data_IF_223496524803
#
_entry.id   IF_223496524803
#
_cell.length_a   1.000
_cell.length_b   1.000
_cell.length_c   1.000
_cell.angle_alpha   90.00
_cell.angle_beta   90.00
_cell.angle_gamma   90.00
#
_symmetry.space_group_name_H-M   'P 1'
#
loop_
_entity.id
_entity.type
_entity.pdbx_description
1 polymer ?
#
# COMPACT_ATOMS: atom_id res chain seq x y z
N UNK A 1 5.34 13.25 -9.39
CA UNK A 1 4.56 12.77 -7.91
C UNK A 1 4.85 11.55 -7.31
N UNK A 2 5.32 11.97 -5.74
CA UNK A 2 5.63 10.60 -5.37
C UNK A 2 4.38 9.97 -4.46
N UNK A 3 4.73 8.47 -3.99
CA UNK A 3 3.64 8.04 -3.41
C UNK A 3 3.81 7.18 -2.07
N UNK A 4 3.08 7.10 -1.27
CA UNK A 4 3.28 6.54 -0.06
C UNK A 4 1.80 6.01 0.36
N UNK A 5 1.44 4.75 -0.12
CA UNK A 5 0.04 4.58 0.40
C UNK A 5 -0.76 3.97 1.04
N UNK A 6 0.54 4.02 1.89
CA UNK A 6 0.35 2.27 3.18
C UNK A 6 1.18 3.14 4.67
N UNK A 7 0.79 4.26 5.36
CA UNK A 7 0.83 4.79 6.68
C UNK A 7 -0.15 4.29 7.30
N UNK A 8 0.73 3.00 8.73
CA UNK A 8 -0.40 2.78 9.32
C UNK A 8 -0.83 4.10 10.34
N UNK A 9 -2.24 3.65 10.48
CA UNK A 9 -3.32 4.67 11.08
C UNK A 9 -4.12 3.99 12.18
N UNK A 10 -3.80 4.32 13.60
CA UNK A 10 -4.78 3.50 14.58
C UNK A 10 -5.67 4.83 15.09
N UNK A 11 -7.30 4.54 15.29
CA UNK A 11 -8.07 5.57 15.94
C UNK A 11 -8.12 4.71 17.28
N UNK A 12 -8.21 6.26 17.53
CA UNK A 12 -8.30 6.06 19.62
C UNK A 12 -7.12 7.03 19.97
N UNK A 13 -6.55 8.16 19.69
CA UNK A 13 -4.83 8.21 19.65
C UNK A 13 -4.92 8.92 21.58
N UNK A 14 -3.44 8.24 21.89
CA UNK A 14 -2.68 8.77 22.47
C UNK A 14 -1.63 10.53 21.61
N UNK A 15 -1.28 11.05 22.37
CA UNK A 15 -0.44 12.27 21.84
C UNK A 15 0.98 11.70 21.08
N UNK A 16 1.25 10.51 21.02
CA UNK A 16 2.61 10.15 20.76
C UNK A 16 2.25 9.98 19.22
N UNK A 17 0.80 9.28 19.17
CA UNK A 17 0.48 8.69 17.45
C UNK A 17 0.50 9.78 16.87
N UNK A 18 -0.37 10.89 17.09
CA UNK A 18 -0.79 12.25 16.75
C UNK A 18 0.92 12.73 16.15
N UNK A 19 1.81 12.67 17.09
CA UNK A 19 3.32 13.56 16.74
C UNK A 19 3.67 12.69 15.87
N UNK A 20 3.73 11.24 16.35
CA UNK A 20 4.43 10.40 14.99
C UNK A 20 4.06 10.92 13.75
N UNK A 21 2.96 10.78 13.01
CA UNK A 21 2.22 11.30 12.18
C UNK A 21 2.51 12.76 11.43
N UNK A 22 2.73 13.67 12.38
CA UNK A 22 3.02 15.03 12.03
C UNK A 22 4.81 14.75 11.35
N UNK A 23 5.61 14.01 12.14
CA UNK A 23 7.13 13.98 12.08
C UNK A 23 7.48 13.18 10.63
N UNK A 24 6.40 11.95 10.23
CA UNK A 24 6.11 11.52 8.86
C UNK A 24 5.82 12.17 7.86
N UNK A 25 4.66 13.61 8.18
CA UNK A 25 4.04 14.25 7.02
C UNK A 25 5.44 15.30 6.85
N UNK A 26 6.18 15.80 7.80
CA UNK A 26 7.14 16.49 7.92
C UNK A 26 8.00 15.89 7.17
N UNK A 27 8.64 14.57 7.05
CA UNK A 27 9.79 14.26 6.06
C UNK A 27 9.14 14.48 4.67
N UNK A 28 8.02 13.95 4.42
CA UNK A 28 6.89 14.04 3.14
C UNK A 28 6.95 15.35 2.35
N UNK A 29 7.20 16.02 3.62
CA UNK A 29 7.07 17.76 3.34
C UNK A 29 8.40 17.84 2.24
N UNK A 30 9.35 17.20 2.65
CA UNK A 30 10.76 17.68 1.77
C UNK A 30 11.10 17.43 0.34
N UNK A 31 10.18 16.73 -0.12
CA UNK A 31 9.87 16.02 -1.17
C UNK A 31 8.87 16.94 -2.04
N UNK A 32 8.82 17.31 -3.43
CA UNK A 32 7.99 18.84 -4.39
C UNK A 32 6.74 18.35 -4.10
N UNK A 33 6.64 17.17 -4.59
CA UNK A 33 5.44 16.47 -4.97
C UNK A 33 4.99 15.30 -4.18
N UNK A 34 4.66 14.97 -3.14
CA UNK A 34 4.08 13.60 -2.15
C UNK A 34 2.28 13.49 -1.96
N UNK A 35 2.00 12.49 -1.93
CA UNK A 35 0.81 11.97 -1.41
C UNK A 35 1.17 10.82 -1.20
N UNK A 36 0.30 11.03 0.04
CA UNK A 36 0.37 10.32 1.80
C UNK A 36 -1.04 8.94 1.99
N UNK A 37 -1.22 8.05 1.74
CA UNK A 37 -2.58 7.27 2.22
C UNK A 37 -2.23 7.57 3.95
N UNK A 38 -3.49 7.28 4.42
CA UNK A 38 -3.22 6.88 6.40
C UNK A 38 -4.06 5.68 5.86
N UNK A 39 -3.45 4.56 6.17
CA UNK A 39 -4.07 3.32 6.34
C UNK A 39 -4.61 2.68 7.97
N UNK A 40 -5.70 2.55 7.70
CA UNK A 40 -6.84 1.94 8.90
C UNK A 40 -6.80 0.00 8.93
N UNK A 41 -6.16 -0.53 9.60
CA UNK A 41 -6.79 -1.69 8.74
C UNK A 41 -7.38 -2.53 10.36
N UNK A 42 -8.46 -2.97 9.73
CA UNK A 42 -9.24 -3.66 9.92
C UNK A 42 -10.22 -5.15 9.98
N UNK A 43 -10.56 -6.18 10.38
CA UNK A 43 -11.12 -7.32 10.35
C UNK A 43 -12.47 -7.03 10.11
N UNK A 44 -13.63 -6.16 10.81
CA UNK A 44 -14.41 -6.20 10.14
C UNK A 44 -15.17 -4.90 9.61
N UNK A 45 -15.58 -4.90 8.37
CA UNK A 45 -16.49 -3.83 7.64
C UNK A 45 -16.68 -2.86 9.07
N UNK A 46 -17.61 -3.24 9.77
CA UNK A 46 -18.38 -2.24 11.13
C UNK A 46 -17.61 -1.31 11.78
N UNK A 47 -16.28 -2.29 11.56
CA UNK A 47 -15.10 -1.38 12.54
C UNK A 47 -14.55 0.07 11.63
N UNK A 48 -15.21 0.36 10.50
CA UNK A 48 -14.98 1.62 9.92
C UNK A 48 -14.68 3.07 10.71
N UNK A 49 -13.99 3.63 10.68
CA UNK A 49 -13.67 5.20 11.47
C UNK A 49 -13.25 6.13 10.58
N UNK A 50 -13.71 7.31 10.50
CA UNK A 50 -13.03 8.85 9.63
C UNK A 50 -12.06 9.04 10.12
N UNK A 51 -11.16 8.81 8.89
CA UNK A 51 -9.64 9.55 9.57
C UNK A 51 -9.65 10.83 9.00
N UNK A 52 -9.47 11.79 10.06
CA UNK A 52 -9.27 13.40 9.24
C UNK A 52 -8.15 13.83 9.28
N UNK A 53 -7.89 14.99 8.24
CA UNK A 53 -6.57 15.23 7.74
C UNK A 53 -5.26 15.59 9.16
N UNK A 54 -4.67 15.38 9.34
CA UNK A 54 -3.16 15.38 10.35
C UNK A 54 -2.73 17.03 9.94
N UNK A 55 -3.27 17.62 10.87
CA UNK A 55 -2.46 19.25 11.07
C UNK A 55 -1.14 18.81 11.07
N UNK A 56 -0.20 19.48 10.46
CA UNK A 56 1.88 19.79 10.60
C UNK A 56 1.75 20.93 9.97
N UNK A 57 3.50 21.30 10.63
CA UNK A 57 4.12 22.36 10.46
C UNK A 57 5.17 21.44 8.88
N UNK A 58 4.43 22.12 7.60
CA UNK A 58 5.12 22.11 6.81
C UNK A 58 6.81 22.54 6.84
N UNK A 59 7.34 21.69 5.67
CA UNK A 59 8.94 22.23 5.95
C UNK A 59 9.06 22.89 4.64
N UNK A 60 8.78 22.34 3.71
CA UNK A 60 8.81 22.76 2.16
C UNK A 60 7.72 23.20 1.49
N UNK A 61 6.77 21.67 0.82
CA UNK A 61 5.96 21.64 0.37
C UNK A 61 4.24 21.19 0.78
N UNK A 62 3.68 20.78 0.39
CA UNK A 62 2.50 20.27 0.83
C UNK A 62 2.34 19.05 0.58
N UNK A 63 1.34 18.35 1.64
CA UNK A 63 2.05 17.06 1.40
C UNK A 63 0.13 16.48 1.18
N UNK A 64 -0.59 16.00 -0.16
CA UNK A 64 -1.71 15.29 -0.20
C UNK A 64 -1.86 14.15 0.68
N UNK A 65 -2.73 14.26 1.91
CA UNK A 65 -3.16 12.96 2.61
C UNK A 65 -4.59 12.59 1.62
N UNK A 66 -4.52 11.20 1.79
CA UNK A 66 -5.91 10.26 1.66
C UNK A 66 -6.14 9.61 2.10
N UNK A 67 -7.44 8.73 2.59
CA UNK A 67 -7.53 7.75 3.42
C UNK A 67 -7.79 6.42 2.99
N UNK A 68 -7.23 5.30 3.67
CA UNK A 68 -7.17 4.22 3.45
C UNK A 68 -7.48 3.28 4.38
N UNK A 69 -8.48 1.96 3.88
CA UNK A 69 -8.70 1.24 4.63
C UNK A 69 -8.12 0.00 3.98
N UNK A 70 -7.44 -1.03 4.83
CA UNK A 70 -7.17 -2.47 4.87
C UNK A 70 -8.10 -3.70 4.85
N UNK A 71 -9.08 -4.03 4.62
CA UNK A 71 -9.26 -5.30 5.25
C UNK A 71 -8.62 -6.63 5.48
N UNK A 72 -8.30 -6.65 6.59
CA UNK A 72 -7.19 -7.70 6.84
C UNK A 72 -8.27 -9.64 7.19
N UNK A 73 -8.35 -9.90 5.93
CA UNK A 73 -9.47 -11.10 6.41
C UNK A 73 -9.14 -12.36 5.63
N UNK A 74 -9.50 -13.32 5.39
CA UNK A 74 -9.54 -14.73 5.07
C UNK A 74 -11.37 -15.10 4.44
N UNK A 75 -12.05 -14.24 4.80
CA UNK A 75 -13.46 -14.41 3.60
C UNK A 75 -13.43 -13.29 3.03
N UNK A 76 -13.68 -13.04 2.11
CA UNK A 76 -13.96 -12.00 0.78
C UNK A 76 -15.09 -11.21 1.13
N UNK A 77 -14.65 -9.65 1.16
CA UNK A 77 -15.70 -8.96 1.56
C UNK A 77 -17.27 -8.65 0.51
N UNK A 78 -18.33 -8.72 0.94
CA UNK A 78 -19.85 -8.69 0.14
C UNK A 78 -19.16 -7.23 -0.78
N UNK A 79 -19.48 -7.18 -2.39
CA UNK A 79 -20.08 -5.82 -2.57
C UNK A 79 -20.92 -4.53 -2.03
N UNK A 80 -21.80 -5.00 -1.54
CA UNK A 80 -22.07 -4.06 -0.26
C UNK A 80 -21.22 -3.08 0.92
N UNK A 81 -19.98 -4.30 1.68
CA UNK A 81 -19.62 -3.87 2.39
C UNK A 81 -18.47 -3.00 2.18
N UNK A 82 -17.97 -3.04 0.65
CA UNK A 82 -17.18 -2.76 0.10
C UNK A 82 -17.29 -0.93 0.14
N UNK A 83 -19.12 -1.32 -0.90
CA UNK A 83 -19.46 0.10 -1.16
C UNK A 83 -19.34 0.97 -0.04
N UNK A 84 -20.21 0.31 1.32
CA UNK A 84 -19.94 1.25 3.05
C UNK A 84 -18.63 1.71 2.99
N UNK A 85 -17.20 0.70 3.13
CA UNK A 85 -16.33 0.90 2.94
C UNK A 85 -15.44 2.02 2.32
N UNK A 86 -15.97 2.48 0.78
CA UNK A 86 -15.95 3.81 0.08
C UNK A 86 -16.57 4.57 0.37
N UNK A 87 -17.68 4.92 1.39
CA UNK A 87 -18.14 5.90 1.94
C UNK A 87 -17.65 6.52 2.39
N UNK A 88 -16.44 6.20 3.17
CA UNK A 88 -15.59 6.55 4.71
C UNK A 88 -14.40 6.97 4.16
N UNK A 89 -13.50 5.85 3.02
CA UNK A 89 -12.37 6.05 2.66
C UNK A 89 -12.30 6.09 1.16
N UNK A 90 -11.16 6.86 0.73
CA UNK A 90 -10.90 6.97 -0.93
C UNK A 90 -10.26 5.92 -1.34
N UNK A 91 -9.13 4.79 -0.26
CA UNK A 91 -8.88 3.88 -1.28
C UNK A 91 -9.31 2.50 -0.61
N UNK A 92 -9.68 1.47 -0.71
CA UNK A 92 -9.75 0.47 -0.25
C UNK A 92 -8.93 -0.97 -0.51
N UNK A 93 -8.36 -1.42 0.42
CA UNK A 93 -7.44 -2.57 0.32
C UNK A 93 -7.82 -3.74 0.77
N UNK A 94 -7.75 -5.06 0.54
CA UNK A 94 -7.81 -6.48 1.09
C UNK A 94 -6.05 -6.91 1.15
N UNK A 95 -5.94 -7.73 2.54
CA UNK A 95 -4.56 -8.60 2.71
C UNK A 95 -5.46 -9.62 3.43
N UNK A 96 -4.92 -10.82 2.92
CA UNK A 96 -4.98 -11.90 3.11
C UNK A 96 -3.79 -13.23 3.35
N UNK A 97 -3.68 -14.05 4.21
CA UNK A 97 -2.32 -14.92 3.85
C UNK A 97 -2.70 -16.08 3.48
N UNK A 98 -4.11 -16.66 3.01
CA UNK A 98 -5.27 -17.73 2.60
C UNK A 98 -5.22 -17.23 0.76
N UNK A 99 -4.67 -18.65 0.32
CA UNK A 99 -4.73 -19.11 -1.29
C UNK A 99 -5.65 -19.15 -1.76
N UNK A 100 -7.08 -19.10 -1.27
CA UNK A 100 -8.42 -19.55 -1.91
C UNK A 100 -9.30 -18.45 -1.72
N UNK A 101 -8.77 -17.18 -0.68
CA UNK A 101 -9.18 -15.54 -0.82
C UNK A 101 -8.44 -14.65 -1.26
N UNK A 102 -7.42 -14.77 -1.98
CA UNK A 102 -6.23 -14.68 -2.42
C UNK A 102 -6.96 -14.47 -4.15
N UNK A 103 -7.11 -15.67 -4.36
CA UNK A 103 -7.71 -16.37 -5.85
C UNK A 103 -9.21 -15.78 -6.16
N UNK A 104 -9.92 -15.67 -5.05
CA UNK A 104 -11.00 -14.84 -4.94
C UNK A 104 -11.04 -13.49 -5.12
N UNK A 105 -10.27 -12.79 -4.06
CA UNK A 105 -10.30 -11.30 -4.56
C UNK A 105 -9.82 -11.03 -5.93
N UNK A 106 -8.72 -11.65 -6.27
CA UNK A 106 -8.08 -10.97 -7.84
C UNK A 106 -9.35 -11.40 -8.98
N UNK A 107 -10.25 -12.24 -8.76
CA UNK A 107 -11.17 -12.45 -9.74
C UNK A 107 -12.55 -11.79 -9.51
N UNK A 108 -13.15 -11.91 -8.34
CA UNK A 108 -14.56 -11.25 -8.00
C UNK A 108 -14.17 -9.63 -7.15
N UNK A 109 -13.37 -9.23 -6.51
CA UNK A 109 -13.29 -8.67 -5.53
C UNK A 109 -13.24 -6.88 -6.34
N UNK A 110 -13.78 -6.13 -5.67
CA UNK A 110 -14.03 -4.95 -6.35
C UNK A 110 -13.07 -3.78 -5.67
N UNK A 111 -12.14 -3.88 -4.64
CA UNK A 111 -10.91 -3.63 -4.14
C UNK A 111 -10.00 -2.65 -4.88
N UNK A 112 -9.26 -1.44 -4.80
CA UNK A 112 -8.24 -1.55 -5.44
C UNK A 112 -6.79 -1.84 -5.27
N UNK A 113 -6.68 -1.68 -4.03
CA UNK A 113 -5.34 -2.58 -3.95
C UNK A 113 -5.38 -4.18 -3.06
N UNK A 114 -5.08 -4.88 -3.90
CA UNK A 114 -4.33 -6.13 -2.69
C UNK A 114 -3.19 -6.05 -2.26
N UNK A 115 -3.23 -6.15 -0.85
CA UNK A 115 -1.85 -5.84 -0.10
C UNK A 115 -1.30 -7.26 0.41
N UNK A 116 0.07 -7.52 0.73
CA UNK A 116 0.49 -8.47 0.94
C UNK A 116 1.37 -8.11 2.83
N UNK A 117 1.01 -9.15 3.45
CA UNK A 117 1.88 -9.04 4.87
C UNK A 117 3.59 -9.28 4.20
N UNK A 118 4.24 -8.13 3.95
CA UNK A 118 5.66 -8.54 3.79
C UNK A 118 6.89 -9.35 5.04
N UNK A 119 6.07 -8.81 6.12
CA UNK A 119 6.86 -9.47 7.67
C UNK A 119 6.85 -10.47 7.96
N UNK A 120 5.66 -11.56 7.09
CA UNK A 120 5.87 -13.10 7.30
C UNK A 120 6.45 -13.81 5.72
N UNK A 121 6.71 -14.90 5.71
CA UNK A 121 6.75 -15.98 4.59
C UNK A 121 5.25 -15.85 3.88
N UNK A 122 5.17 -15.75 2.82
CA UNK A 122 4.12 -16.08 1.76
C UNK A 122 4.21 -17.50 1.84
N UNK A 123 2.99 -17.67 2.26
CA UNK A 123 2.31 -19.61 2.37
C UNK A 123 2.36 -20.32 0.77
N UNK A 124 1.84 -19.21 -0.06
CA UNK A 124 1.61 -20.05 -0.89
C UNK A 124 2.01 -19.60 -2.26
N UNK A 125 1.99 -19.99 -3.50
CA UNK A 125 2.87 -19.31 -4.74
C UNK A 125 1.86 -18.63 -5.63
N UNK A 126 2.12 -17.48 -6.30
CA UNK A 126 1.52 -16.62 -6.79
C UNK A 126 0.99 -17.21 -8.13
N UNK A 127 -0.46 -17.62 -8.74
CA UNK A 127 -0.87 -17.27 -9.96
C UNK A 127 -1.06 -16.52 -11.06
N UNK A 128 -0.02 -16.31 -12.23
CA UNK A 128 0.37 -15.59 -12.71
C UNK A 128 -0.94 -15.11 -13.78
N UNK A 129 -1.94 -16.11 -14.04
CA UNK A 129 -3.14 -15.66 -14.82
C UNK A 129 -3.93 -15.32 -13.74
N UNK A 130 -4.35 -15.79 -12.80
CA UNK A 130 -4.88 -14.83 -11.86
C UNK A 130 -4.55 -13.25 -11.38
N UNK A 131 -3.10 -13.21 -11.34
CA UNK A 131 -2.65 -11.73 -11.28
C UNK A 131 -3.14 -11.45 -12.12
N UNK A 132 -2.64 -11.44 -13.39
CA UNK A 132 -2.77 -10.78 -14.54
C UNK A 132 -4.76 -10.74 -14.78
N UNK A 133 -5.24 -11.47 -14.32
CA UNK A 133 -6.98 -10.93 -14.10
C UNK A 133 -7.31 -9.67 -13.46
N UNK A 134 -6.81 -9.84 -12.52
CA UNK A 134 -6.95 -8.58 -11.23
C UNK A 134 -6.37 -7.84 -12.01
N UNK A 135 -5.65 -7.57 -12.80
CA UNK A 135 -4.89 -6.46 -13.14
C UNK A 135 -4.81 -5.48 -14.38
N UNK A 136 -6.43 -6.55 -14.94
CA UNK A 136 -6.79 -6.11 -16.49
C UNK A 136 -8.22 -5.39 -16.03
N UNK A 137 -8.43 -5.88 -14.52
CA UNK A 137 -9.56 -5.32 -13.95
C UNK A 137 -9.43 -3.67 -13.21
N UNK A 138 -7.82 -3.42 -13.02
CA UNK A 138 -7.43 -2.40 -12.67
C UNK A 138 -6.95 -2.76 -11.01
N UNK A 139 -7.13 -3.49 -10.78
CA UNK A 139 -6.87 -3.65 -9.09
C UNK A 139 -5.09 -3.57 -9.02
N UNK A 140 -4.41 -3.10 -7.98
CA UNK A 140 -3.31 -2.82 -8.04
C UNK A 140 -2.44 -3.91 -6.99
N UNK A 141 -1.23 -4.18 -7.18
CA UNK A 141 -1.05 -5.12 -5.87
C UNK A 141 0.54 -4.22 -4.86
N UNK A 142 0.69 -4.15 -3.95
CA UNK A 142 1.06 -3.23 -3.16
C UNK A 142 2.36 -4.52 -2.42
N UNK A 143 3.83 -4.30 -2.10
CA UNK A 143 4.59 -4.19 -1.45
C UNK A 143 5.07 -3.40 -0.45
N UNK A 144 4.88 -3.90 0.31
CA UNK A 144 5.76 -3.12 1.96
C UNK A 144 7.01 -3.15 2.05
N UNK A 145 7.87 -2.33 1.96
CA UNK A 145 9.21 -2.77 1.97
C UNK A 145 9.76 -1.88 4.11
N UNK A 146 8.77 -1.61 4.39
CA UNK A 146 9.70 -1.18 5.82
C UNK A 146 10.17 -2.13 6.44
N UNK A 147 9.18 -3.33 6.08
CA UNK A 147 9.57 -4.84 6.95
C UNK A 147 10.83 -4.87 6.87
N UNK A 148 11.47 -4.83 5.58
CA UNK A 148 12.76 -5.25 5.42
C UNK A 148 13.75 -4.29 5.80
N UNK A 149 13.22 -3.70 6.41
CA UNK A 149 14.38 -2.19 6.73
C UNK A 149 14.73 -2.60 8.46
N UNK A 150 13.71 -3.09 8.81
CA UNK A 150 13.74 -2.98 10.49
C UNK A 150 14.18 -4.28 11.18
N UNK A 151 13.98 -5.88 10.14
CA UNK A 151 14.50 -7.11 10.72
C UNK A 151 15.28 -7.34 9.25
N UNK A 152 15.92 -8.43 9.78
CA UNK A 152 16.76 -9.11 8.52
C UNK A 152 16.26 -10.38 8.28
N UNK A 153 15.88 -11.03 9.25
CA UNK A 153 14.73 -12.31 8.82
C UNK A 153 13.62 -11.70 7.55
N UNK A 154 13.14 -10.55 7.66
CA UNK A 154 11.75 -10.29 7.40
C UNK A 154 12.24 -9.79 5.85
N UNK A 155 13.63 -9.02 5.94
CA UNK A 155 14.16 -8.46 4.42
C UNK A 155 14.12 -9.55 3.55
N UNK A 156 14.12 -10.99 3.81
CA UNK A 156 14.18 -12.17 3.10
C UNK A 156 12.97 -11.98 2.64
N UNK A 157 12.04 -11.93 3.63
CA UNK A 157 10.57 -12.80 3.19
C UNK A 157 9.97 -11.47 2.19
N UNK A 158 10.38 -10.03 2.39
CA UNK A 158 9.91 -8.48 1.48
C UNK A 158 10.72 -9.17 0.59
N UNK A 159 12.20 -9.92 0.04
CA UNK A 159 12.43 -10.28 -1.00
C UNK A 159 11.99 -11.45 -2.14
N UNK A 160 11.00 -12.46 -1.23
CA UNK A 160 10.92 -13.34 -1.96
C UNK A 160 9.34 -12.87 -2.43
N UNK A 161 8.72 -11.81 -1.30
CA UNK A 161 7.06 -11.64 -1.85
C UNK A 161 6.97 -10.69 -3.35
N UNK A 162 8.34 -9.89 -3.07
CA UNK A 162 8.64 -8.78 -4.31
C UNK A 162 9.47 -9.61 -5.35
N UNK A 163 10.31 -10.88 -5.26
CA UNK A 163 10.20 -11.62 -6.67
C UNK A 163 8.88 -12.25 -7.35
N UNK A 164 8.06 -12.88 -6.46
CA UNK A 164 6.50 -13.63 -6.47
C UNK A 164 5.61 -12.46 -7.51
N UNK A 165 5.77 -11.29 -6.72
CA UNK A 165 4.73 -10.29 -7.44
C UNK A 165 5.51 -9.58 -8.76
N UNK A 166 6.64 -9.27 -8.74
CA UNK A 166 7.52 -8.86 -10.01
C UNK A 166 7.26 -9.82 -11.31
N UNK A 167 7.02 -11.05 -11.18
CA UNK A 167 7.14 -12.30 -11.63
C UNK A 167 5.84 -12.43 -12.07
N UNK A 168 4.90 -12.28 -11.58
CA UNK A 168 3.87 -12.10 -12.16
C UNK A 168 3.27 -10.72 -12.86
N UNK A 169 3.70 -9.25 -12.28
CA UNK A 169 3.26 -8.32 -12.36
C UNK A 169 3.99 -7.61 -13.44
N UNK A 170 5.30 -8.19 -13.81
CA UNK A 170 5.83 -7.30 -14.64
C UNK A 170 6.61 -5.54 -14.42
N UNK A 171 5.84 -5.33 -12.96
CA UNK A 171 6.18 -4.18 -12.59
C UNK A 171 5.04 -2.92 -13.07
N UNK A 172 3.97 -3.82 -13.62
CA UNK A 172 2.85 -3.02 -14.25
C UNK A 172 1.74 -2.92 -12.82
N UNK A 173 0.63 -2.19 -12.90
CA UNK A 173 -0.21 -1.99 -11.40
C UNK A 173 0.66 -2.71 -10.09
N UNK A 174 1.74 -2.15 -10.23
CA UNK A 174 2.67 -2.84 -8.59
C UNK A 174 2.99 -1.40 -8.13
N UNK A 175 2.57 -1.46 -6.73
CA UNK A 175 2.80 0.18 -6.08
C UNK A 175 3.33 -0.05 -5.02
N UNK A 176 4.25 0.56 -4.30
CA UNK A 176 5.27 0.65 -3.05
C UNK A 176 5.60 0.89 -2.22
N UNK A 177 4.76 0.81 -0.87
CA UNK A 177 4.57 1.63 -0.27
C UNK A 177 5.62 1.13 1.11
N UNK A 178 5.79 2.25 2.05
CA UNK A 178 6.69 1.78 3.30
C UNK A 178 6.46 1.15 4.27
N UNK A 179 5.13 1.54 4.65
CA UNK A 179 4.10 0.57 6.22
C UNK A 179 4.82 1.75 7.31
N UNK A 180 5.39 2.43 7.33
CA UNK A 180 6.49 2.71 7.95
C UNK A 180 6.10 3.48 9.56
N UNK A 181 6.13 2.99 10.12
CA UNK A 181 6.00 3.13 12.06
C UNK A 181 6.62 4.71 12.12
N UNK A 182 8.25 4.58 11.94
CA UNK A 182 8.79 5.77 12.35
C UNK A 182 9.05 6.21 11.20
N UNK A 183 9.34 7.52 11.28
CA UNK A 183 10.39 8.55 9.89
C UNK A 183 11.63 7.39 9.35
N UNK A 184 12.29 6.55 10.49
CA UNK A 184 13.60 6.02 9.80
C UNK A 184 12.97 4.85 8.90
N UNK A 185 12.09 4.60 8.64
CA UNK A 185 11.49 3.50 7.85
C UNK A 185 11.55 3.81 6.03
N UNK A 186 10.87 5.70 6.35
CA UNK A 186 10.73 6.14 5.15
C UNK A 186 11.99 6.30 4.27
N UNK A 187 11.83 6.17 2.62
CA UNK A 187 13.23 6.52 1.75
C UNK A 187 12.79 7.08 0.67
N UNK A 188 13.98 7.88 -0.03
CA UNK A 188 13.74 8.64 -0.49
C UNK A 188 12.88 7.83 -2.41
N UNK A 189 12.43 8.67 -3.28
CA UNK A 189 12.27 8.08 -4.03
C UNK A 189 12.93 7.62 -5.16
N UNK A 190 14.27 7.52 -4.75
CA UNK A 190 15.28 7.12 -5.62
C UNK A 190 16.11 6.00 -5.05
N UNK A 191 15.80 6.15 -3.75
CA UNK A 191 16.04 4.54 -2.94
C UNK A 191 15.08 3.32 -3.14
N UNK A 192 13.44 4.02 -3.27
CA UNK A 192 12.46 3.18 -3.62
C UNK A 192 12.91 2.66 -5.21
N UNK A 193 13.38 3.44 -6.02
CA UNK A 193 13.85 2.57 -7.60
C UNK A 193 14.89 1.94 -7.20
N UNK A 194 15.68 2.67 -7.02
CA UNK A 194 16.83 1.41 -6.67
C UNK A 194 16.54 0.07 -6.32
N UNK A 195 15.87 0.17 -5.06
CA UNK A 195 15.54 -1.49 -4.33
C UNK A 195 14.64 -2.33 -5.75
N UNK A 196 13.61 -1.46 -5.77
CA UNK A 196 12.69 -2.11 -7.08
C UNK A 196 13.83 -2.87 -8.27
N UNK A 197 14.85 -1.61 -8.49
CA UNK A 197 15.51 -2.34 -9.83
C UNK A 197 16.57 -3.66 -8.91
N UNK A 198 16.99 -3.75 -7.64
CA UNK A 198 17.68 -4.80 -7.22
C UNK A 198 16.83 -5.72 -6.83
N UNK A 199 15.32 -6.04 -6.62
CA UNK A 199 14.35 -7.14 -7.06
C UNK A 199 14.18 -7.70 -8.26
N UNK A 200 14.59 -7.03 -9.25
CA UNK A 200 14.81 -7.53 -10.68
C UNK A 200 14.01 -7.06 -11.84
N UNK A 201 13.45 -5.59 -11.68
CA UNK A 201 12.69 -4.94 -12.60
C UNK A 201 13.48 -3.67 -13.18
N UNK A 202 13.58 -3.67 -14.46
CA UNK A 202 14.00 -2.86 -15.58
C UNK A 202 13.93 -1.37 -14.86
N UNK A 203 14.77 -0.29 -15.59
CA UNK A 203 14.69 0.83 -14.91
C UNK A 203 13.61 1.65 -15.23
N UNK A 204 12.90 1.33 -16.23
CA UNK A 204 11.62 2.30 -16.44
C UNK A 204 10.57 1.76 -15.84
N UNK A 205 10.23 0.33 -15.60
CA UNK A 205 9.38 -0.73 -14.69
C UNK A 205 9.63 -0.06 -13.07
N UNK A 206 10.91 -0.22 -12.54
CA UNK A 206 11.08 0.78 -11.43
C UNK A 206 10.49 1.95 -10.51
N UNK A 207 10.58 2.89 -12.16
CA UNK A 207 10.50 4.37 -12.02
C UNK A 207 9.02 4.34 -12.06
N UNK A 208 7.89 3.74 -12.50
CA UNK A 208 6.64 3.12 -13.04
C UNK A 208 6.20 2.99 -11.56
N UNK A 209 6.92 1.98 -10.68
CA UNK A 209 6.35 2.05 -9.87
C UNK A 209 6.08 3.69 -8.39
N UNK A 210 7.04 3.83 -8.33
CA UNK A 210 7.14 5.09 -7.58
C UNK A 210 6.24 6.35 -7.56
N UNK A 211 5.77 6.36 -9.26
CA UNK A 211 5.42 7.68 -9.57
C UNK A 211 3.87 7.31 -10.85
N UNK A 212 4.21 6.86 -11.40
CA UNK A 212 3.18 6.05 -12.85
C UNK A 212 1.79 4.94 -12.15
N UNK A 213 2.23 4.38 -11.80
CA UNK A 213 1.05 3.51 -11.31
C UNK A 213 0.54 3.90 -10.20
N UNK A 214 1.04 4.79 -9.32
CA UNK A 214 0.57 6.00 -7.99
C UNK A 214 -0.70 6.79 -8.60
N UNK A 215 -0.09 7.66 -9.86
CA UNK A 215 -1.03 8.23 -10.71
C UNK A 215 -2.07 7.58 -11.04
N UNK A 216 -2.12 6.49 -12.08
CA UNK A 216 -2.76 5.62 -12.45
C UNK A 216 -3.94 5.48 -11.44
N UNK A 217 -3.50 4.63 -10.19
CA UNK A 217 -4.42 4.16 -8.98
C UNK A 217 -5.14 5.72 -8.41
N UNK A 218 -4.78 7.03 -8.22
CA UNK A 218 -5.65 7.68 -7.82
C UNK A 218 -6.53 8.78 -8.78
N UNK A 219 -6.28 8.28 -10.07
CA UNK A 219 -6.84 8.95 -11.29
C UNK A 219 -8.55 8.18 -11.15
N UNK A 220 -8.32 6.97 -10.88
CA UNK A 220 -9.85 5.57 -10.28
C UNK A 220 -10.33 6.80 -9.62
N UNK A 221 -10.10 7.00 -8.79
CA UNK A 221 -10.61 8.04 -7.39
C UNK A 221 -11.39 9.20 -7.58
N UNK A 222 -11.35 9.67 -8.88
CA UNK A 222 -11.36 10.63 -9.64
C UNK A 222 -12.62 10.86 -10.66
N UNK A 223 -12.87 9.62 -11.10
CA UNK A 223 -14.07 9.27 -12.15
C UNK A 223 -15.39 8.18 -11.28
#
# INVERSE_FOLDING_TARGET
MYFDLNIPYIPDKDDKHSERLRLILARFSQIAESVVAFNHVIDDPNKAHTIEPIPFDKVNHSVCQLTRVTMETDILPTPEEIDKLRSRYQLVAIRTSHESTFEAACRTSHVDIISMDCSKRLPFRLDRDVVQEAMKRGIFFEICYGAGTRDNTQRAYVLQMSKELIACTGGDNLIVSSEANTVADIRGPFDVLYLMKAFGLPNDKAKFTTERNGERLIRKLRL
#
